data_IF_837376477577
#
_entry.id   IF_837376477577
#
_cell.length_a   1.000
_cell.length_b   1.000
_cell.length_c   1.000
_cell.angle_alpha   90.00
_cell.angle_beta   90.00
_cell.angle_gamma   90.00
#
_symmetry.space_group_name_H-M   'P 1'
#
loop_
_entity.id
_entity.type
_entity.pdbx_description
1 polymer ?
#
# COMPACT_ATOMS: atom_id res chain seq x y z
N UNK A 1 -26.90 -14.24 14.44
CA UNK A 1 -26.89 -13.31 13.05
C UNK A 1 -26.45 -14.06 12.20
N UNK A 2 -27.65 -13.89 11.05
CA UNK A 2 -27.40 -15.05 9.66
C UNK A 2 -26.13 -15.04 9.14
N UNK A 3 -25.43 -16.13 8.64
CA UNK A 3 -24.19 -16.30 8.12
C UNK A 3 -23.82 -15.39 7.11
N UNK A 4 -24.64 -14.86 6.21
CA UNK A 4 -25.01 -14.01 4.85
C UNK A 4 -24.30 -12.40 5.53
N UNK A 5 -25.11 -12.14 6.90
CA UNK A 5 -24.90 -11.07 6.88
C UNK A 5 -23.62 -10.80 7.96
N UNK A 6 -22.85 -12.42 8.58
CA UNK A 6 -21.18 -12.14 8.73
C UNK A 6 -20.48 -11.64 7.59
N UNK A 7 -20.46 -12.38 6.43
CA UNK A 7 -19.52 -12.81 5.42
C UNK A 7 -19.71 -10.99 4.80
N UNK A 8 -20.64 -10.46 4.45
CA UNK A 8 -21.08 -9.25 4.13
C UNK A 8 -20.53 -8.40 5.15
N UNK A 9 -20.73 -8.18 6.67
CA UNK A 9 -19.72 -7.39 7.60
C UNK A 9 -18.31 -7.72 7.31
N UNK A 10 -17.45 -8.82 7.30
CA UNK A 10 -16.44 -9.31 6.86
C UNK A 10 -15.52 -8.14 5.60
N UNK A 11 -16.75 -8.95 4.60
CA UNK A 11 -16.54 -8.07 2.85
C UNK A 11 -16.80 -6.50 2.99
N UNK A 12 -17.33 -6.06 3.68
CA UNK A 12 -17.40 -4.54 3.85
C UNK A 12 -16.22 -3.46 4.96
N UNK A 13 -16.04 -4.22 5.74
CA UNK A 13 -15.22 -3.58 6.49
C UNK A 13 -14.02 -3.95 6.72
N UNK A 14 -13.41 -5.24 5.97
CA UNK A 14 -11.94 -5.45 5.75
C UNK A 14 -11.55 -5.99 4.69
N UNK A 15 -12.09 -6.64 3.94
CA UNK A 15 -11.52 -6.94 2.49
C UNK A 15 -11.84 -5.83 1.51
N UNK A 16 -12.63 -5.59 1.61
CA UNK A 16 -13.17 -4.29 0.28
C UNK A 16 -12.10 -2.80 0.27
N UNK A 17 -12.64 -2.20 1.46
CA UNK A 17 -11.49 -0.95 2.13
C UNK A 17 -9.98 -1.60 1.81
N UNK A 18 -9.61 -2.78 2.44
CA UNK A 18 -8.22 -3.29 2.49
C UNK A 18 -7.79 -3.21 1.20
N UNK A 19 -8.60 -3.98 0.37
CA UNK A 19 -8.75 -3.95 -1.36
C UNK A 19 -8.08 -2.18 -2.47
N UNK A 20 -9.72 -1.82 -1.52
CA UNK A 20 -8.92 -0.21 -1.98
C UNK A 20 -7.69 0.36 -1.76
N UNK A 21 -7.37 0.21 -0.66
CA UNK A 21 -6.47 0.89 0.15
C UNK A 21 -5.19 0.77 -0.37
N UNK A 22 -4.98 -0.63 -0.65
CA UNK A 22 -3.86 -1.28 -1.40
C UNK A 22 -3.67 -0.85 -2.85
N UNK A 23 -5.35 -1.11 -3.55
CA UNK A 23 -4.49 -0.44 -4.98
C UNK A 23 -4.95 1.09 -5.05
N UNK A 24 -5.16 2.32 -4.12
CA UNK A 24 -4.50 3.41 -4.43
C UNK A 24 -2.91 3.17 -3.88
N UNK A 25 -2.75 2.98 -3.09
CA UNK A 25 -1.56 3.48 -2.35
C UNK A 25 -0.26 2.48 -3.23
N UNK A 26 -0.68 1.05 -3.72
CA UNK A 26 0.12 0.79 -4.90
C UNK A 26 0.26 2.15 -6.21
N UNK A 27 -0.76 2.18 -6.57
CA UNK A 27 -1.30 3.18 -7.48
C UNK A 27 -0.11 4.70 -7.35
N UNK A 28 -0.25 5.33 -6.26
CA UNK A 28 0.26 6.21 -5.88
C UNK A 28 2.43 6.23 -5.63
N UNK A 29 2.42 4.55 -4.82
CA UNK A 29 3.76 4.11 -5.36
C UNK A 29 4.78 4.53 -6.67
N UNK A 30 4.21 3.39 -7.52
CA UNK A 30 4.18 3.77 -8.75
C UNK A 30 4.44 5.14 -9.48
N UNK A 31 3.88 6.19 -9.54
CA UNK A 31 3.92 7.16 -9.84
C UNK A 31 5.14 8.13 -9.15
N UNK A 32 5.18 7.73 -7.86
CA UNK A 32 6.53 8.30 -7.10
C UNK A 32 7.55 7.63 -7.02
N UNK A 33 7.47 6.29 -7.47
CA UNK A 33 9.01 5.85 -7.61
C UNK A 33 9.17 6.48 -9.10
N UNK A 34 8.61 6.59 -10.21
CA UNK A 34 9.15 6.69 -11.22
C UNK A 34 9.76 8.61 -11.37
N UNK A 35 8.79 9.01 -10.30
CA UNK A 35 9.72 10.51 -10.30
C UNK A 35 10.81 10.61 -9.16
N UNK A 36 10.97 9.24 -8.40
CA UNK A 36 12.68 9.01 -7.39
C UNK A 36 13.86 8.89 -8.72
N UNK A 37 13.17 7.82 -10.01
CA UNK A 37 13.79 7.76 -10.66
C UNK A 37 14.62 8.64 -11.38
N UNK A 38 13.73 9.49 -11.53
CA UNK A 38 14.39 10.90 -12.11
C UNK A 38 15.27 11.92 -11.14
N UNK A 39 14.44 11.81 -10.15
CA UNK A 39 15.14 12.49 -9.09
C UNK A 39 16.92 12.32 -8.58
N UNK A 40 17.31 10.94 -8.75
CA UNK A 40 18.41 10.34 -8.04
C UNK A 40 18.99 10.43 -9.69
N UNK A 41 18.84 9.85 -11.03
CA UNK A 41 19.41 10.34 -11.88
C UNK A 41 19.49 11.84 -12.26
N UNK A 42 19.08 13.16 -12.13
CA UNK A 42 19.63 14.27 -12.10
C UNK A 42 20.30 15.05 -10.50
N UNK A 43 20.48 14.53 -9.79
CA UNK A 43 20.98 14.25 -8.39
C UNK A 43 22.60 14.12 -8.98
N UNK A 44 22.79 12.66 -9.67
CA UNK A 44 23.83 11.97 -10.19
C UNK A 44 24.08 13.42 -11.32
N UNK A 45 23.58 13.20 -11.88
CA UNK A 45 24.30 14.61 -12.98
C UNK A 45 24.77 15.89 -12.50
N UNK A 46 24.23 16.51 -11.59
CA UNK A 46 24.79 17.61 -10.83
C UNK A 46 25.97 17.13 -9.89
N UNK A 47 25.98 16.18 -9.78
CA UNK A 47 27.40 15.51 -8.83
C UNK A 47 28.43 15.46 -10.07
N UNK A 48 28.30 15.04 -11.03
CA UNK A 48 29.66 14.64 -11.63
C UNK A 48 30.32 16.01 -12.17
N UNK A 49 29.07 17.00 -12.21
CA UNK A 49 29.66 18.29 -12.31
C UNK A 49 31.24 19.13 -11.36
N UNK A 50 30.74 20.42 -11.78
CA UNK A 50 31.28 21.11 -10.45
C UNK A 50 30.38 21.91 -9.74
N UNK A 51 29.14 21.28 -9.16
CA UNK A 51 27.68 22.02 -8.30
C UNK A 51 28.51 22.52 -7.55
N UNK A 52 27.71 23.51 -6.84
CA UNK A 52 27.70 24.27 -5.80
C UNK A 52 27.17 23.32 -4.58
N UNK A 53 27.65 24.05 -3.32
CA UNK A 53 27.25 22.85 -2.29
C UNK A 53 25.38 23.10 -2.55
N UNK A 54 25.11 24.24 -2.47
CA UNK A 54 23.55 24.24 -2.66
C UNK A 54 23.02 23.72 -3.65
N UNK A 55 23.27 23.41 -4.55
CA UNK A 55 22.83 22.88 -6.01
C UNK A 55 22.58 21.17 -5.59
N UNK A 56 23.84 20.58 -5.25
CA UNK A 56 23.80 19.65 -4.11
C UNK A 56 22.48 19.39 -3.20
N UNK A 57 22.55 19.88 -2.11
CA UNK A 57 21.59 19.95 -1.13
C UNK A 57 20.05 20.34 -1.55
N UNK A 58 20.15 21.12 -2.73
CA UNK A 58 18.42 21.09 -3.03
C UNK A 58 18.39 19.86 -3.87
N UNK A 59 19.32 19.35 -4.64
CA UNK A 59 19.03 18.56 -5.56
C UNK A 59 18.23 16.74 -4.51
N UNK A 60 19.22 16.98 -3.47
CA UNK A 60 19.09 15.97 -2.74
C UNK A 60 17.40 16.20 -2.05
N UNK A 61 17.41 17.04 -1.21
CA UNK A 61 16.46 17.43 -0.70
C UNK A 61 14.90 16.96 -1.60
N UNK A 62 14.81 17.04 -2.90
CA UNK A 62 14.43 16.59 -3.62
C UNK A 62 14.05 15.23 -3.91
N UNK A 63 15.43 14.64 -3.92
CA UNK A 63 15.66 13.45 -3.83
C UNK A 63 14.54 12.76 -2.67
N UNK A 64 14.88 13.11 -1.92
CA UNK A 64 14.48 12.48 -0.25
C UNK A 64 12.94 12.27 -0.47
N UNK A 65 12.52 13.76 -0.82
CA UNK A 65 10.74 13.66 -0.46
C UNK A 65 10.12 12.77 -1.40
N UNK A 66 10.92 12.09 -2.42
CA UNK A 66 10.10 10.77 -3.33
C UNK A 66 10.48 10.00 -2.47
N UNK A 67 11.38 9.35 -1.46
CA UNK A 67 12.05 8.41 -0.74
C UNK A 67 10.76 8.23 0.21
N UNK A 68 10.63 9.07 0.45
CA UNK A 68 9.48 9.25 1.99
C UNK A 68 8.37 9.15 1.23
N UNK A 69 7.46 9.86 0.22
CA UNK A 69 6.12 9.39 0.00
C UNK A 69 6.46 7.76 -0.67
N UNK A 70 7.33 7.39 -1.69
CA UNK A 70 7.50 5.49 -1.40
C UNK A 70 7.57 5.23 -0.35
N UNK A 71 7.94 5.38 0.42
CA UNK A 71 7.88 4.37 1.79
C UNK A 71 6.20 4.79 2.66
N UNK A 72 5.84 6.10 2.49
CA UNK A 72 4.93 5.96 2.96
C UNK A 72 3.84 5.12 2.37
N UNK A 73 3.89 5.35 0.97
CA UNK A 73 3.00 4.38 -0.19
C UNK A 73 3.26 2.81 0.09
N UNK A 74 4.49 2.59 0.47
CA UNK A 74 4.74 0.80 0.44
C UNK A 74 4.15 0.42 2.04
N UNK A 75 3.95 1.66 2.67
CA UNK A 75 3.38 0.97 4.37
C UNK A 75 2.00 1.12 3.84
N UNK A 76 1.55 2.18 2.93
CA UNK A 76 -0.06 1.89 2.77
C UNK A 76 -0.24 0.47 2.09
N UNK A 77 0.54 0.40 1.04
CA UNK A 77 0.08 -1.28 0.41
C UNK A 77 0.32 -2.13 1.07
N UNK A 78 0.95 -2.44 2.27
CA UNK A 78 1.46 -3.13 3.00
C UNK A 78 0.41 -3.41 4.24
N UNK A 79 -0.50 -1.96 4.53
CA UNK A 79 -1.40 -2.36 5.71
C UNK A 79 -3.10 -2.38 5.11
N UNK A 80 -3.19 -1.92 3.71
CA UNK A 80 -4.34 -2.89 3.19
C UNK A 80 -4.07 -3.88 2.55
N UNK A 81 -2.86 -4.87 2.60
CA UNK A 81 -2.68 -6.18 2.38
C UNK A 81 -3.00 -6.77 4.02
N UNK A 82 -2.59 -6.21 5.24
CA UNK A 82 -2.86 -6.93 6.87
C UNK A 82 -4.38 -7.13 6.79
N UNK A 83 -5.12 -5.63 6.20
CA UNK A 83 -6.67 -5.62 6.67
C UNK A 83 -6.94 -7.31 6.19
N UNK A 84 -6.78 -7.28 4.44
CA UNK A 84 -7.37 -7.91 3.46
C UNK A 84 -6.96 -9.62 4.67
N UNK A 85 -5.76 -9.41 5.00
CA UNK A 85 -5.60 -11.13 5.51
C UNK A 85 -6.52 -11.33 6.42
N UNK A 86 -6.77 -10.26 7.30
CA UNK A 86 -8.03 -10.09 8.89
C UNK A 86 -8.91 -10.63 8.29
N UNK A 87 -9.62 -10.30 7.32
CA UNK A 87 -10.85 -10.44 6.29
C UNK A 87 -10.87 -11.74 6.21
N UNK A 88 -9.77 -12.02 5.13
CA UNK A 88 -9.74 -13.78 4.46
C UNK A 88 -9.93 -14.85 6.12
N UNK A 89 -9.07 -14.76 6.85
CA UNK A 89 -8.89 -15.33 8.05
C UNK A 89 -10.13 -15.51 8.76
N UNK A 90 -10.70 -14.12 8.67
CA UNK A 90 -12.41 -14.65 9.53
C UNK A 90 -13.50 -14.67 9.03
N UNK A 91 -13.27 -14.98 7.31
CA UNK A 91 -13.96 -16.09 6.27
C UNK A 91 -13.68 -17.19 6.52
N UNK A 92 -12.63 -17.98 6.87
CA UNK A 92 -12.06 -19.54 6.49
C UNK A 92 -12.89 -19.67 8.31
N UNK A 93 -12.61 -18.80 9.44
CA UNK A 93 -12.73 -18.96 10.86
C UNK A 93 -14.14 -19.11 10.79
N UNK A 94 -15.09 -19.52 10.37
CA UNK A 94 -16.66 -19.32 10.16
C UNK A 94 -17.12 -20.50 10.54
N UNK A 95 -17.72 -20.83 11.17
CA UNK A 95 -18.40 -22.55 11.49
C UNK A 95 -19.27 -23.04 10.00
N UNK A 96 -18.82 -23.75 10.03
CA UNK A 96 -19.77 -24.19 8.58
C UNK A 96 -21.33 -24.80 8.69
N UNK A 97 -22.08 -24.42 8.50
CA UNK A 97 -23.21 -24.71 8.87
C UNK A 97 -23.48 -26.10 8.14
N UNK A 98 -23.57 -27.13 9.21
CA UNK A 98 -23.95 -28.73 8.31
C UNK A 98 -24.79 -28.68 8.99
N UNK A 99 -26.08 -28.38 8.21
CA UNK A 99 -27.83 -28.96 8.17
C UNK A 99 -27.76 -30.64 8.50
N UNK A 100 -27.92 -30.73 9.76
CA UNK A 100 -28.22 -32.10 10.35
C UNK A 100 -28.99 -32.54 9.64
N UNK A 101 -29.49 -33.22 8.95
CA UNK A 101 -29.89 -34.51 8.06
C UNK A 101 -30.54 -35.49 8.76
N UNK A 102 -31.48 -34.74 9.98
CA UNK A 102 -32.18 -36.30 11.21
C UNK A 102 -32.91 -36.83 9.44
N UNK A 103 -32.38 -38.38 10.14
CA UNK A 103 -33.18 -39.37 9.16
C UNK A 103 -35.07 -39.85 9.67
#
# INVERSE_FOLDING_TARGET
MNPIIRIALICTTTIAPGLFFTGYSAHFLLLDWQELDRAVTRLSAIADGKPTVQQVLLAKAAEDRHRINCFAEGVGVLLGWTMVTIGIHGLCGLPHSSKSFEP
#
